data_IF_715244411453
#
_entry.id   IF_715244411453
#
_cell.length_a   1.000
_cell.length_b   1.000
_cell.length_c   1.000
_cell.angle_alpha   90.00
_cell.angle_beta   90.00
_cell.angle_gamma   90.00
#
_symmetry.space_group_name_H-M   'P 1'
#
loop_
_entity.id
_entity.type
_entity.pdbx_description
1 polymer ?
#
# COMPACT_ATOMS: atom_id res chain seq x y z
N UNK A 1 5.53 33.29 -18.91
CA UNK A 1 6.06 32.01 -19.09
C UNK A 1 5.74 32.22 -17.65
N UNK A 2 4.96 31.14 -17.41
CA UNK A 2 4.40 30.57 -15.91
C UNK A 2 5.29 29.22 -15.71
N UNK A 3 6.30 29.11 -14.23
CA UNK A 3 6.54 27.78 -14.03
C UNK A 3 5.31 27.02 -13.68
N UNK A 4 5.34 25.72 -14.22
CA UNK A 4 3.95 24.99 -13.76
C UNK A 4 4.60 24.60 -12.24
N UNK A 5 3.52 24.15 -11.58
CA UNK A 5 3.55 23.26 -9.97
C UNK A 5 4.33 22.45 -9.87
N UNK A 6 5.13 22.73 -9.07
CA UNK A 6 6.01 21.88 -8.32
C UNK A 6 5.27 21.02 -6.85
N UNK A 7 3.84 20.17 -7.84
CA UNK A 7 3.07 19.52 -6.49
C UNK A 7 3.55 18.30 -5.89
N UNK A 8 4.76 18.34 -5.48
CA UNK A 8 5.02 17.20 -4.95
C UNK A 8 6.13 17.02 -3.69
N UNK A 9 5.50 17.02 -2.62
CA UNK A 9 6.93 17.09 -1.06
C UNK A 9 5.69 17.30 -0.23
N UNK A 10 5.83 16.66 0.94
CA UNK A 10 4.93 17.20 2.19
C UNK A 10 3.18 16.94 2.18
N UNK A 11 3.10 15.47 1.91
CA UNK A 11 2.17 15.01 2.81
C UNK A 11 2.06 15.73 4.06
N UNK A 12 1.49 16.65 4.30
CA UNK A 12 0.88 17.09 5.79
C UNK A 12 1.41 16.12 7.39
N UNK A 13 2.70 16.69 7.35
CA UNK A 13 2.32 16.84 9.13
C UNK A 13 1.84 16.09 9.76
N UNK A 14 3.10 14.98 10.34
CA UNK A 14 3.05 14.64 11.74
C UNK A 14 2.12 14.46 12.41
N UNK A 15 0.81 13.85 12.85
CA UNK A 15 -0.01 13.54 13.86
C UNK A 15 0.67 12.78 14.83
N UNK A 16 1.84 13.41 15.39
CA UNK A 16 1.89 12.88 16.78
C UNK A 16 1.21 11.65 17.33
N UNK A 17 1.44 10.46 17.19
CA UNK A 17 0.70 9.60 18.15
C UNK A 17 1.85 8.12 18.39
N UNK A 18 3.10 8.39 17.87
CA UNK A 18 3.66 7.21 18.56
C UNK A 18 4.71 6.97 19.51
N UNK A 19 4.33 8.10 20.47
CA UNK A 19 5.29 8.08 21.73
C UNK A 19 4.96 6.57 22.49
N UNK A 20 4.17 5.88 22.25
CA UNK A 20 3.89 4.58 22.72
C UNK A 20 3.58 3.19 21.76
N UNK A 21 3.68 3.67 20.62
CA UNK A 21 3.17 2.94 19.80
C UNK A 21 4.15 1.28 19.26
N UNK A 22 2.72 0.67 20.11
CA UNK A 22 3.45 -0.93 19.80
C UNK A 22 3.66 -1.21 18.72
N UNK A 23 4.74 -2.13 18.01
CA UNK A 23 5.17 -2.06 16.51
C UNK A 23 4.15 -3.57 16.44
N UNK A 24 3.84 -3.45 15.36
CA UNK A 24 2.57 -4.36 14.75
C UNK A 24 1.01 -3.87 14.88
N UNK A 25 0.90 -3.46 15.81
CA UNK A 25 -0.28 -2.69 16.67
C UNK A 25 -0.94 -1.44 16.48
N UNK A 26 0.13 -0.44 16.71
CA UNK A 26 0.07 0.82 16.39
C UNK A 26 0.29 1.12 15.08
N UNK A 27 -0.07 1.23 14.26
CA UNK A 27 -0.31 1.47 12.89
C UNK A 27 -0.53 3.11 12.53
N UNK A 28 0.25 3.89 11.76
CA UNK A 28 -0.37 5.11 11.78
C UNK A 28 -1.80 5.10 11.10
N UNK A 29 -2.50 6.61 11.35
CA UNK A 29 -3.97 6.73 11.35
C UNK A 29 -3.43 7.44 9.92
N UNK A 30 -4.24 6.61 9.14
CA UNK A 30 -4.54 7.31 7.68
C UNK A 30 -6.33 7.46 7.23
N UNK A 31 -6.65 8.46 6.64
CA UNK A 31 -7.86 8.89 6.55
C UNK A 31 -8.54 7.18 5.24
N UNK A 32 -9.69 7.09 5.64
CA UNK A 32 -10.41 5.71 4.96
C UNK A 32 -9.87 5.84 3.18
N UNK A 33 -9.83 7.67 2.90
CA UNK A 33 -9.80 7.48 1.31
C UNK A 33 -7.97 7.22 1.29
N UNK A 34 -7.33 7.48 2.23
CA UNK A 34 -5.76 6.87 2.32
C UNK A 34 -5.32 5.91 2.15
N UNK A 35 -5.86 5.25 3.38
CA UNK A 35 -6.20 3.60 3.60
C UNK A 35 -6.47 2.59 2.17
N UNK A 36 -7.62 3.12 1.29
CA UNK A 36 -7.91 2.98 0.15
C UNK A 36 -6.85 2.76 -0.67
N UNK A 37 -6.06 4.47 -0.73
CA UNK A 37 -5.31 4.03 -1.90
C UNK A 37 -4.09 3.51 -1.24
N UNK A 38 -3.18 2.89 -0.37
CA UNK A 38 -2.56 2.14 0.61
C UNK A 38 -2.86 0.67 -0.06
N UNK A 39 -3.90 0.38 0.22
CA UNK A 39 -4.22 -1.30 -0.42
C UNK A 39 -4.25 -1.32 -1.93
N UNK A 40 -4.46 -0.16 -2.67
CA UNK A 40 -4.46 -0.26 -4.19
C UNK A 40 -2.84 -0.40 -4.95
N UNK A 41 -2.13 0.08 -3.91
CA UNK A 41 -0.58 -0.59 -4.03
C UNK A 41 -0.01 -1.65 -4.57
N UNK A 42 -1.15 -2.95 -3.73
CA UNK A 42 -0.79 -3.89 -3.87
C UNK A 42 -0.63 -4.58 -5.22
N UNK A 43 0.57 -4.92 -5.80
CA UNK A 43 0.88 -5.23 -7.51
C UNK A 43 0.40 -6.91 -7.88
N UNK A 44 -0.03 -6.93 -8.97
CA UNK A 44 -0.25 -8.27 -9.37
C UNK A 44 0.59 -8.27 -10.54
N UNK A 45 1.60 -9.04 -10.78
CA UNK A 45 2.84 -8.56 -11.40
C UNK A 45 2.78 -10.21 -12.43
N UNK A 46 2.15 -10.13 -13.85
CA UNK A 46 2.45 -11.08 -14.74
C UNK A 46 3.91 -11.23 -15.18
N UNK A 47 4.56 -12.62 -15.15
CA UNK A 47 5.49 -12.81 -15.41
C UNK A 47 5.87 -14.12 -16.59
N UNK A 48 6.48 -13.59 -17.81
CA UNK A 48 6.30 -14.61 -18.77
C UNK A 48 7.81 -15.66 -18.43
N UNK A 49 7.99 -16.67 -18.63
CA UNK A 49 9.07 -17.46 -18.55
C UNK A 49 9.94 -17.60 -19.81
N UNK A 50 11.06 -17.41 -19.72
CA UNK A 50 12.01 -17.28 -20.88
C UNK A 50 11.63 -18.41 -21.54
N UNK A 51 11.71 -18.03 -22.45
CA UNK A 51 12.09 -19.22 -24.12
C UNK A 51 10.72 -19.69 -23.76
N UNK A 52 9.48 -19.20 -23.11
CA UNK A 52 8.73 -20.03 -23.43
C UNK A 52 7.27 -19.00 -23.31
N UNK A 53 5.86 -20.15 -23.90
CA UNK A 53 4.60 -19.10 -24.14
C UNK A 53 3.99 -18.99 -22.43
N UNK A 54 4.97 -19.75 -21.48
CA UNK A 54 3.99 -20.15 -20.19
C UNK A 54 4.40 -18.99 -19.73
N UNK A 55 3.24 -18.08 -19.11
CA UNK A 55 2.69 -16.97 -17.99
C UNK A 55 2.39 -17.46 -16.84
N UNK A 56 2.95 -16.40 -15.56
CA UNK A 56 2.02 -16.77 -14.21
C UNK A 56 1.93 -15.30 -13.41
N UNK A 57 1.05 -15.39 -12.75
CA UNK A 57 0.75 -13.84 -11.75
C UNK A 57 1.30 -14.15 -10.24
N UNK A 58 2.34 -13.04 -10.09
CA UNK A 58 3.19 -12.93 -8.62
C UNK A 58 2.66 -11.40 -7.71
N UNK A 59 1.68 -11.96 -7.00
CA UNK A 59 1.82 -10.76 -6.32
C UNK A 59 2.99 -10.49 -4.98
N UNK A 60 2.69 -9.27 -4.88
CA UNK A 60 3.80 -8.72 -3.78
C UNK A 60 3.33 -9.06 -2.41
N UNK A 61 4.23 -9.01 -2.05
CA UNK A 61 4.06 -9.61 -0.17
C UNK A 61 3.28 -8.19 0.41
N UNK A 62 2.21 -8.37 0.97
CA UNK A 62 1.54 -6.79 1.54
C UNK A 62 1.98 -6.79 2.78
N UNK A 63 2.15 -4.97 2.62
CA UNK A 63 2.72 -4.97 4.14
C UNK A 63 1.74 -5.11 5.59
N UNK A 64 2.60 -5.12 6.50
CA UNK A 64 1.57 -5.13 8.02
C UNK A 64 0.75 -4.18 8.14
N UNK A 65 0.29 -3.72 7.95
CA UNK A 65 -0.52 -2.74 7.20
C UNK A 65 -1.76 -3.33 6.67
N UNK A 66 -1.15 -3.44 5.24
CA UNK A 66 -2.38 -4.18 4.52
C UNK A 66 -3.00 -5.30 4.73
N UNK A 67 -2.02 -6.05 5.39
CA UNK A 67 -2.74 -7.90 6.43
C UNK A 67 -3.53 -7.07 6.78
N UNK A 68 -3.43 -6.60 7.93
CA UNK A 68 -4.48 -6.25 9.03
C UNK A 68 -5.89 -5.43 8.17
N UNK A 69 -6.06 -4.86 7.64
CA UNK A 69 -6.61 -3.56 6.36
C UNK A 69 -7.34 -5.09 6.02
N UNK A 70 -6.99 -6.05 5.18
CA UNK A 70 -7.56 -7.50 4.97
C UNK A 70 -8.04 -8.27 5.70
N UNK A 71 -7.79 -8.49 7.15
CA UNK A 71 -8.17 -9.26 8.15
C UNK A 71 -9.45 -8.26 8.62
N UNK A 72 -9.38 -7.30 8.62
CA UNK A 72 -10.56 -5.92 9.35
C UNK A 72 -11.73 -6.46 8.57
N UNK A 73 -11.44 -6.28 6.91
CA UNK A 73 -12.22 -6.25 5.86
C UNK A 73 -13.11 -7.17 5.46
N UNK A 74 -12.39 -8.11 6.32
CA UNK A 74 -13.01 -9.74 5.89
C UNK A 74 -12.50 -10.09 4.52
N UNK A 75 -11.84 -9.67 3.71
CA UNK A 75 -11.79 -9.96 1.87
C UNK A 75 -9.64 -10.24 2.18
N UNK A 76 -10.24 -11.30 0.78
CA UNK A 76 -8.57 -11.67 0.41
C UNK A 76 -8.28 -11.13 -0.66
N UNK A 77 -7.15 -10.54 -1.13
CA UNK A 77 -6.17 -9.77 -2.25
C UNK A 77 -6.71 -10.85 -2.98
N UNK A 78 -6.88 -10.63 -4.44
CA UNK A 78 -7.52 -11.35 -5.53
C UNK A 78 -5.99 -12.06 -6.47
N UNK A 79 -6.09 -13.66 -5.37
CA UNK A 79 -5.10 -14.37 -6.22
C UNK A 79 -5.39 -14.37 -7.70
#
# INVERSE_FOLDING_TARGET
MIPAQLRSRQATDRKLGLQHARPGRDLPVHSFRTLLTDLGTLAANTMQVADSEATFTLQTQPTLLQQRCFELLGVTPRT
#
